data_IF_248618162014
#
_entry.id   IF_248618162014
#
_cell.length_a   1.000
_cell.length_b   1.000
_cell.length_c   1.000
_cell.angle_alpha   90.00
_cell.angle_beta   90.00
_cell.angle_gamma   90.00
#
_symmetry.space_group_name_H-M   'P 1'
#
loop_
_entity.id
_entity.type
_entity.pdbx_description
1 polymer ?
#
# COMPACT_ATOMS: atom_id res chain seq x y z
N UNK A 1 -28.16 -4.59 36.32
CA UNK A 1 -27.99 -5.14 35.18
C UNK A 1 -28.45 -3.71 34.04
N UNK A 2 -27.51 -2.63 33.64
CA UNK A 2 -28.18 -2.57 32.26
C UNK A 2 -27.10 -2.98 31.23
N UNK A 3 -27.35 -3.57 30.63
CA UNK A 3 -26.78 -4.25 29.56
C UNK A 3 -26.80 -3.03 28.35
N UNK A 4 -25.72 -2.22 28.36
CA UNK A 4 -25.04 -1.32 27.60
C UNK A 4 -25.58 -2.05 26.00
N UNK A 5 -26.04 -1.76 25.58
CA UNK A 5 -26.12 -2.31 24.51
C UNK A 5 -25.19 -1.90 23.07
N UNK A 6 -24.41 -2.90 22.71
CA UNK A 6 -23.13 -3.32 21.96
C UNK A 6 -23.83 -1.64 20.55
N UNK A 7 -25.13 -1.24 20.46
CA UNK A 7 -25.29 -0.19 19.43
C UNK A 7 -25.12 0.35 19.68
N UNK A 8 -24.10 1.28 20.54
CA UNK A 8 -23.48 2.70 20.88
C UNK A 8 -21.94 2.74 20.69
N UNK A 9 -21.27 1.59 20.12
CA UNK A 9 -19.43 1.25 19.76
C UNK A 9 -19.97 2.29 18.87
N UNK A 10 -20.43 3.66 18.27
CA UNK A 10 -19.99 4.42 16.98
C UNK A 10 -19.10 3.91 16.09
N UNK A 11 -20.15 3.38 14.78
CA UNK A 11 -19.62 3.11 13.62
C UNK A 11 -18.97 3.95 13.13
N UNK A 12 -18.51 5.52 13.41
CA UNK A 12 -17.49 6.17 12.95
C UNK A 12 -16.27 5.94 14.12
N UNK A 13 -16.11 5.74 15.37
CA UNK A 13 -15.14 4.90 15.92
C UNK A 13 -14.51 3.38 15.34
N UNK A 14 -15.33 2.27 14.81
CA UNK A 14 -14.68 1.60 14.20
C UNK A 14 -13.84 1.97 13.16
N UNK A 15 -14.53 2.83 11.98
CA UNK A 15 -13.76 3.06 11.05
C UNK A 15 -12.63 3.99 11.24
N UNK A 16 -12.97 4.98 12.47
CA UNK A 16 -11.56 5.55 12.63
C UNK A 16 -10.48 4.97 13.30
N UNK A 17 -10.88 3.79 13.71
CA UNK A 17 -10.25 2.78 14.80
C UNK A 17 -9.25 2.14 13.71
N UNK A 18 -10.42 1.39 12.63
CA UNK A 18 -9.26 0.40 11.56
C UNK A 18 -8.44 1.69 10.50
N UNK A 19 -9.07 3.11 10.13
CA UNK A 19 -8.34 3.89 9.76
C UNK A 19 -7.09 4.69 10.44
N UNK A 20 -7.07 4.55 11.60
CA UNK A 20 -5.93 4.92 12.81
C UNK A 20 -5.31 3.47 12.71
N UNK A 21 -5.80 2.30 13.21
CA UNK A 21 -4.89 0.96 13.16
C UNK A 21 -4.18 0.84 11.71
N UNK A 22 -4.99 0.90 10.68
CA UNK A 22 -4.06 1.00 9.11
C UNK A 22 -3.01 1.91 9.58
N UNK A 23 -3.16 3.39 9.46
CA UNK A 23 -2.34 4.36 9.76
C UNK A 23 -1.13 3.62 10.94
N UNK A 24 -1.46 3.59 11.49
CA UNK A 24 -0.79 3.28 12.89
C UNK A 24 -0.06 1.95 12.76
N UNK A 25 -0.49 1.21 11.65
CA UNK A 25 0.38 -0.11 11.70
C UNK A 25 1.40 0.63 9.98
N UNK A 26 1.23 1.55 9.54
CA UNK A 26 1.63 1.83 8.37
C UNK A 26 3.18 3.09 8.95
N UNK A 27 2.61 3.59 10.21
CA UNK A 27 3.81 4.37 10.72
C UNK A 27 4.35 3.30 11.84
N UNK A 28 3.78 2.26 12.30
CA UNK A 28 4.84 1.61 13.50
C UNK A 28 5.83 0.88 12.39
N UNK A 29 5.36 0.06 11.22
CA UNK A 29 6.31 0.00 10.19
C UNK A 29 7.16 0.89 9.72
N UNK A 30 6.90 2.08 9.73
CA UNK A 30 7.60 3.08 9.16
C UNK A 30 8.38 3.42 10.54
N UNK A 31 8.11 3.67 11.50
CA UNK A 31 8.81 4.01 12.49
C UNK A 31 10.00 2.74 12.93
N UNK A 32 9.30 1.29 13.11
CA UNK A 32 10.29 -0.09 13.03
C UNK A 32 11.31 0.18 11.93
N UNK A 33 11.13 0.57 10.87
CA UNK A 33 12.18 0.74 9.87
C UNK A 33 13.07 1.88 10.15
N UNK A 34 12.35 3.20 11.02
CA UNK A 34 13.17 3.97 10.79
C UNK A 34 14.05 3.57 12.16
N UNK A 35 13.72 2.79 13.13
CA UNK A 35 14.73 2.41 14.21
C UNK A 35 15.71 0.93 13.79
N UNK A 36 15.10 0.34 12.78
CA UNK A 36 15.93 -0.31 11.91
C UNK A 36 16.82 -0.16 11.03
N UNK A 37 16.37 1.37 10.03
CA UNK A 37 17.80 2.15 9.37
C UNK A 37 18.82 2.12 9.93
N UNK A 38 19.58 1.73 9.62
CA UNK A 38 20.64 0.60 9.72
C UNK A 38 21.74 1.49 10.85
N UNK A 39 22.45 0.27 11.72
CA UNK A 39 23.68 0.23 12.08
C UNK A 39 24.51 1.96 11.10
N UNK A 40 24.62 1.62 10.17
CA UNK A 40 25.74 1.79 9.10
C UNK A 40 24.87 3.49 8.52
N UNK A 41 26.24 4.63 8.48
CA UNK A 41 25.31 5.60 8.69
C UNK A 41 25.58 5.61 7.21
N UNK A 42 24.71 5.26 6.23
CA UNK A 42 24.61 5.67 4.87
C UNK A 42 23.75 7.67 5.00
N UNK A 43 24.19 7.88 3.96
CA UNK A 43 23.88 9.48 3.54
C UNK A 43 22.17 9.25 3.78
N UNK A 44 21.45 10.43 3.99
CA UNK A 44 20.26 10.10 3.62
C UNK A 44 19.68 10.70 2.35
N UNK A 45 18.90 9.94 1.74
CA UNK A 45 18.68 10.25 0.35
C UNK A 45 17.38 10.81 0.42
N UNK A 46 17.07 12.30 -0.40
CA UNK A 46 16.00 12.78 -0.62
C UNK A 46 14.82 11.62 -0.62
N UNK A 47 13.30 11.84 0.15
CA UNK A 47 11.87 10.75 0.00
C UNK A 47 11.77 10.81 -1.45
N UNK A 48 11.37 9.62 -2.22
CA UNK A 48 10.76 9.96 -3.66
C UNK A 48 9.66 10.56 -3.40
N UNK A 49 8.24 11.33 -4.42
CA UNK A 49 7.47 11.60 -4.05
C UNK A 49 6.79 11.49 -5.39
N UNK A 50 7.39 12.10 -6.52
CA UNK A 50 6.73 12.26 -8.39
C UNK A 50 7.81 11.28 -9.22
N UNK A 51 6.98 10.82 -9.95
CA UNK A 51 7.67 10.08 -11.08
C UNK A 51 8.79 10.78 -11.69
N UNK A 52 8.29 12.47 -11.84
CA UNK A 52 9.31 12.95 -12.77
C UNK A 52 11.26 13.12 -11.82
N UNK A 53 10.62 13.18 -10.95
CA UNK A 53 11.77 12.82 -10.15
C UNK A 53 12.74 11.42 -9.67
N UNK A 54 11.89 10.64 -10.36
CA UNK A 54 12.40 9.19 -10.35
C UNK A 54 13.77 9.21 -10.60
N UNK A 55 13.94 9.43 -12.27
CA UNK A 55 15.24 9.19 -12.60
C UNK A 55 16.48 9.69 -11.73
N UNK A 56 16.52 10.44 -11.42
CA UNK A 56 17.25 11.50 -10.91
C UNK A 56 17.78 10.91 -9.09
N UNK A 57 16.83 10.41 -8.90
CA UNK A 57 16.87 10.07 -7.58
C UNK A 57 17.33 8.77 -7.74
N UNK A 58 16.72 7.78 -8.81
CA UNK A 58 17.85 6.52 -8.74
C UNK A 58 19.19 6.32 -8.98
N UNK A 59 19.31 7.42 -9.65
CA UNK A 59 21.31 7.63 -9.98
C UNK A 59 21.52 8.38 -8.52
N UNK A 60 20.80 8.89 -8.10
CA UNK A 60 21.54 9.47 -6.70
C UNK A 60 21.29 8.08 -5.63
N UNK A 61 20.95 7.30 -5.76
CA UNK A 61 20.37 6.03 -5.02
C UNK A 61 21.84 5.06 -5.29
N UNK A 62 21.88 4.67 -6.32
CA UNK A 62 22.90 3.83 -7.43
C UNK A 62 24.32 3.93 -6.32
N UNK A 63 24.17 5.83 -6.71
CA UNK A 63 25.93 6.49 -6.61
C UNK A 63 25.94 6.62 -5.05
N UNK A 64 24.92 6.27 -4.30
CA UNK A 64 24.96 6.36 -2.80
C UNK A 64 25.79 4.85 -2.33
N UNK A 65 25.03 4.13 -3.03
CA UNK A 65 25.36 2.85 -2.76
C UNK A 65 26.51 1.97 -3.58
N UNK A 66 26.99 2.71 -4.88
CA UNK A 66 28.35 2.21 -5.26
C UNK A 66 29.05 2.91 -4.10
N UNK A 67 29.04 3.73 -4.01
CA UNK A 67 30.33 4.71 -2.97
C UNK A 67 30.57 3.59 -1.54
N UNK A 68 29.81 3.11 -1.48
CA UNK A 68 29.76 1.86 0.19
C UNK A 68 29.94 0.27 -0.68
N UNK A 69 30.01 0.19 -2.08
CA UNK A 69 30.08 -1.27 -2.43
C UNK A 69 28.72 -2.01 -1.93
N UNK A 70 27.60 -1.24 -2.10
CA UNK A 70 26.48 -1.90 -1.63
C UNK A 70 25.68 -1.93 -3.03
N UNK A 71 25.82 -1.45 -4.48
CA UNK A 71 24.88 -1.61 -5.18
C UNK A 71 24.64 -2.87 -6.15
N UNK A 72 25.67 -3.56 -5.51
CA UNK A 72 25.39 -5.29 -6.01
C UNK A 72 23.92 -5.88 -5.14
N UNK A 73 23.69 -5.30 -3.73
CA UNK A 73 22.60 -5.59 -3.64
C UNK A 73 20.64 -5.09 -4.30
N UNK A 74 21.17 -4.07 -5.11
CA UNK A 74 20.10 -3.91 -5.87
C UNK A 74 20.17 -4.18 -7.64
N UNK A 75 21.48 -4.25 -7.67
CA UNK A 75 22.07 -4.69 -9.28
C UNK A 75 22.07 -6.05 -9.70
N UNK A 76 22.29 -7.17 -8.43
CA UNK A 76 22.40 -8.49 -8.39
C UNK A 76 21.91 -9.71 -7.34
N UNK A 77 21.90 -10.61 -7.60
CA UNK A 77 21.02 -11.70 -6.60
C UNK A 77 21.75 -12.15 -5.74
N UNK A 78 22.46 -11.37 -4.40
CA UNK A 78 23.24 -12.33 -3.28
C UNK A 78 22.20 -11.55 -2.15
N UNK A 79 22.95 -12.48 -1.60
CA UNK A 79 22.56 -13.21 0.26
C UNK A 79 22.65 -12.54 1.31
N UNK A 80 23.78 -11.73 1.33
CA UNK A 80 24.08 -11.37 3.22
C UNK A 80 23.68 -9.47 3.22
N UNK A 81 23.76 -9.37 4.65
CA UNK A 81 23.33 -7.83 4.74
C UNK A 81 21.91 -7.38 3.95
N UNK A 82 21.18 -8.21 3.40
CA UNK A 82 20.17 -7.41 2.79
C UNK A 82 18.79 -6.53 3.91
N UNK A 83 18.84 -6.82 4.85
CA UNK A 83 17.64 -6.05 5.97
C UNK A 83 18.01 -4.26 5.53
N UNK A 84 19.60 -3.83 6.10
CA UNK A 84 20.00 -2.85 5.97
C UNK A 84 20.44 -1.70 4.64
N UNK A 85 20.11 -2.36 3.83
CA UNK A 85 19.72 -2.12 2.32
C UNK A 85 18.61 -1.95 1.90
N UNK A 86 17.69 -2.82 2.04
CA UNK A 86 16.19 -2.82 2.48
C UNK A 86 15.68 -1.72 3.03
N UNK A 87 15.70 -1.60 4.15
CA UNK A 87 15.37 -0.59 5.37
C UNK A 87 15.83 0.60 4.85
N UNK A 88 17.22 1.05 4.47
CA UNK A 88 17.79 2.24 3.77
C UNK A 88 16.67 2.43 2.31
N UNK A 89 16.51 1.34 1.39
CA UNK A 89 15.21 2.22 0.27
C UNK A 89 13.61 2.14 0.85
N UNK A 90 13.37 1.28 1.70
CA UNK A 90 12.08 1.43 2.14
C UNK A 90 11.98 2.68 3.27
N UNK A 91 12.92 3.17 3.88
CA UNK A 91 12.98 4.66 4.78
C UNK A 91 12.81 5.95 3.56
N UNK A 92 13.75 5.87 2.00
CA UNK A 92 13.76 7.13 1.29
C UNK A 92 11.88 7.19 0.43
N UNK A 93 10.85 5.85 0.72
CA UNK A 93 9.79 5.75 0.03
C UNK A 93 8.78 6.83 1.43
N UNK A 94 8.87 7.98 0.35
CA UNK A 94 8.11 8.97 1.74
C UNK A 94 6.50 9.19 1.60
N UNK A 95 6.11 8.50 0.58
CA UNK A 95 4.21 8.49 0.40
C UNK A 95 3.59 7.02 0.92
N UNK A 96 2.93 7.50 1.47
CA UNK A 96 1.90 6.39 1.76
C UNK A 96 1.01 5.96 0.93
N UNK A 97 0.88 6.59 -0.57
CA UNK A 97 0.10 6.41 -1.40
C UNK A 97 1.28 5.55 -1.89
N UNK A 98 2.31 5.30 -2.01
CA UNK A 98 3.67 4.61 -2.88
C UNK A 98 3.40 2.94 -2.21
N UNK A 99 3.62 3.19 -0.72
CA UNK A 99 3.51 2.11 -0.01
C UNK A 99 2.38 0.96 -0.14
N UNK A 100 1.06 1.82 -0.35
CA UNK A 100 -0.18 0.87 -0.72
C UNK A 100 0.17 0.18 -2.12
N UNK A 101 0.65 0.75 -3.18
CA UNK A 101 0.60 0.34 -4.39
C UNK A 101 1.78 -0.46 -4.38
N UNK A 102 2.69 -0.57 -4.32
CA UNK A 102 3.65 -1.47 -3.94
C UNK A 102 3.24 -2.95 -3.21
N UNK A 103 2.43 -2.37 -2.02
CA UNK A 103 1.73 -3.84 -1.13
C UNK A 103 1.19 -4.54 -2.18
N UNK A 104 -0.09 -3.80 -2.73
CA UNK A 104 -0.47 -4.26 -3.84
C UNK A 104 0.07 -4.76 -5.52
N UNK A 105 1.41 -4.69 -5.81
CA UNK A 105 2.22 -5.24 -6.43
C UNK A 105 2.64 -6.49 -6.29
N UNK A 106 2.11 -6.56 -5.20
CA UNK A 106 3.17 -7.74 -4.28
C UNK A 106 4.13 -7.99 -3.37
N UNK A 107 4.64 -6.49 -3.14
CA UNK A 107 5.79 -6.54 -2.64
C UNK A 107 5.10 -5.99 -0.78
N UNK A 108 6.27 -7.32 -0.61
CA UNK A 108 5.97 -7.22 1.27
C UNK A 108 7.48 -6.77 2.19
N UNK A 109 7.05 -5.37 2.81
CA UNK A 109 8.26 -4.59 3.58
C UNK A 109 8.93 -6.23 4.49
N UNK A 110 8.17 -6.94 5.09
CA UNK A 110 8.84 -8.00 5.51
C UNK A 110 10.17 -9.24 4.74
N UNK A 111 10.14 -8.93 3.75
CA UNK A 111 10.46 -9.82 2.69
C UNK A 111 11.75 -9.79 3.37
N UNK A 112 12.35 -8.59 3.11
CA UNK A 112 13.58 -7.82 3.63
C UNK A 112 14.53 -8.07 2.00
N UNK A 113 14.47 -7.70 0.79
CA UNK A 113 14.27 -7.92 -0.35
C UNK A 113 14.96 -6.71 -1.17
N UNK A 114 16.13 -6.21 -0.99
CA UNK A 114 16.29 -4.74 -1.70
C UNK A 114 16.34 -4.52 -2.90
N UNK A 115 16.48 -5.97 -3.83
CA UNK A 115 16.46 -5.79 -5.31
C UNK A 115 14.99 -5.95 -5.52
N UNK A 116 14.46 -6.36 -4.88
CA UNK A 116 12.38 -6.71 -5.00
C UNK A 116 12.10 -5.03 -4.69
N UNK A 117 12.52 -4.62 -3.55
CA UNK A 117 12.04 -3.35 -3.14
C UNK A 117 12.53 -2.32 -4.81
N UNK A 118 13.69 -2.33 -4.56
CA UNK A 118 14.08 -1.51 -5.88
C UNK A 118 13.41 -1.79 -7.62
N UNK A 119 12.80 -2.87 -7.67
CA UNK A 119 11.93 -3.59 -8.76
C UNK A 119 10.50 -3.19 -8.90
N UNK A 120 10.43 -3.09 -7.80
CA UNK A 120 8.93 -2.49 -7.80
C UNK A 120 9.14 -0.96 -7.53
N UNK A 121 9.57 -0.43 -7.07
CA UNK A 121 9.91 0.88 -7.20
C UNK A 121 9.66 1.37 -8.59
N UNK A 122 10.95 0.99 -9.35
CA UNK A 122 11.24 1.06 -10.85
C UNK A 122 9.76 0.38 -11.35
N UNK A 123 9.26 -0.52 -11.38
CA UNK A 123 7.61 -1.04 -11.68
C UNK A 123 7.11 0.43 -11.54
N UNK A 124 6.93 1.19 -10.44
CA UNK A 124 6.00 1.86 -10.08
C UNK A 124 6.27 2.98 -10.84
N UNK A 125 7.21 3.69 -10.61
CA UNK A 125 7.77 4.88 -11.24
C UNK A 125 8.47 4.93 -12.69
N UNK A 126 8.62 3.92 -13.80
CA UNK A 126 8.72 3.82 -14.89
C UNK A 126 7.57 3.40 -15.69
N UNK A 127 6.64 2.79 -14.82
CA UNK A 127 4.93 2.29 -15.64
C UNK A 127 4.23 3.25 -16.17
N UNK A 128 3.85 3.11 -17.28
CA UNK A 128 3.63 4.36 -18.22
C UNK A 128 2.12 4.62 -18.18
N UNK A 129 1.31 3.32 -17.30
CA UNK A 129 -0.10 3.42 -16.93
C UNK A 129 -0.62 3.82 -15.16
N UNK A 130 0.21 3.85 -14.43
CA UNK A 130 0.42 4.32 -12.88
C UNK A 130 -1.05 4.86 -12.44
N UNK A 131 -1.20 6.14 -13.21
CA UNK A 131 -2.12 7.31 -12.81
C UNK A 131 -3.61 6.61 -13.25
N UNK A 132 -3.61 5.71 -14.25
CA UNK A 132 -4.81 4.97 -14.52
C UNK A 132 -5.21 4.17 -13.03
N UNK A 133 -4.14 3.33 -12.78
CA UNK A 133 -4.24 2.58 -11.67
C UNK A 133 -4.91 2.83 -10.52
N UNK A 134 -3.76 4.33 -10.16
CA UNK A 134 -4.13 5.32 -9.39
C UNK A 134 -5.78 5.51 -8.57
N UNK A 135 -5.78 6.18 -10.14
CA UNK A 135 -7.43 6.85 -10.28
C UNK A 135 -8.74 5.42 -10.20
N UNK A 136 -8.67 4.35 -10.48
CA UNK A 136 -9.02 2.97 -10.41
C UNK A 136 -8.99 2.66 -9.39
N UNK A 137 -7.92 3.11 -7.87
CA UNK A 137 -7.81 2.14 -6.76
C UNK A 137 -8.36 3.29 -5.92
N UNK A 138 -8.40 4.79 -6.08
CA UNK A 138 -8.93 5.68 -5.43
C UNK A 138 -10.35 5.67 -5.23
N UNK A 139 -10.77 5.56 -6.84
CA UNK A 139 -12.79 5.48 -6.81
C UNK A 139 -12.46 4.31 -5.80
N UNK A 140 -12.61 3.17 -6.47
CA UNK A 140 -12.63 1.62 -5.20
C UNK A 140 -12.23 1.74 -3.71
N UNK A 141 -11.40 2.15 -3.57
CA UNK A 141 -11.43 2.70 -1.98
C UNK A 141 -12.28 4.15 -1.37
N UNK A 142 -12.89 4.72 -2.25
CA UNK A 142 -13.43 5.92 -1.81
C UNK A 142 -15.36 5.70 -2.71
N UNK A 143 -15.46 4.23 -3.64
CA UNK A 143 -16.81 4.02 -3.74
C UNK A 143 -17.81 4.00 -2.93
N UNK A 144 -19.12 4.56 -2.91
CA UNK A 144 -20.27 4.15 -1.89
C UNK A 144 -21.36 3.86 -2.73
N UNK A 145 -22.37 2.98 -2.08
CA UNK A 145 -23.31 2.18 -2.31
C UNK A 145 -24.60 3.66 -2.57
N UNK A 146 -24.66 4.42 -1.73
CA UNK A 146 -25.64 5.80 -2.04
C UNK A 146 -25.43 6.23 -2.85
N UNK A 147 -24.21 6.62 -3.81
CA UNK A 147 -23.69 7.45 -5.41
C UNK A 147 -24.59 6.59 -5.77
N UNK A 148 -25.49 5.61 -5.80
CA UNK A 148 -25.94 4.64 -7.21
C UNK A 148 -27.41 4.44 -7.06
N UNK A 149 -28.59 4.47 -8.03
CA UNK A 149 -29.74 4.56 -8.17
C UNK A 149 -30.29 2.95 -7.97
N UNK A 150 -29.35 1.93 -8.20
CA UNK A 150 -29.60 0.51 -7.46
C UNK A 150 -28.42 -0.31 -6.98
N UNK A 151 -28.67 -1.48 -6.14
CA UNK A 151 -27.49 -2.31 -5.72
C UNK A 151 -26.71 -3.04 -6.63
N UNK A 152 -27.70 -3.15 -8.02
CA UNK A 152 -26.88 -3.89 -9.02
C UNK A 152 -25.99 -2.84 -10.13
N UNK A 153 -26.26 -1.38 -10.11
CA UNK A 153 -25.64 -0.68 -10.45
C UNK A 153 -24.42 -0.45 -9.07
N UNK A 154 -24.67 -0.27 -8.72
CA UNK A 154 -23.17 -0.25 -7.64
C UNK A 154 -22.26 -1.41 -7.99
N UNK A 155 -22.61 -3.07 -7.50
CA UNK A 155 -21.76 -4.06 -8.00
C UNK A 155 -21.47 -3.73 -9.37
N UNK A 156 -22.03 -3.55 -10.32
CA UNK A 156 -21.40 -3.19 -11.83
C UNK A 156 -20.61 -2.62 -11.54
N UNK A 157 -20.33 -1.49 -11.22
CA UNK A 157 -18.81 -0.11 -10.97
C UNK A 157 -18.13 -1.01 -10.30
N UNK A 158 -18.35 -2.02 -8.94
CA UNK A 158 -17.18 -2.87 -8.34
C UNK A 158 -16.74 -4.01 -8.88
N UNK A 159 -17.49 -4.57 -9.81
CA UNK A 159 -16.83 -5.75 -10.54
C UNK A 159 -16.36 -5.17 -11.74
N UNK A 160 -16.66 -4.03 -12.25
CA UNK A 160 -15.82 -3.09 -13.49
C UNK A 160 -14.19 -2.98 -12.86
N UNK A 161 -14.17 -2.45 -11.72
CA UNK A 161 -13.36 -2.12 -11.09
C UNK A 161 -12.55 -3.33 -10.70
N UNK A 162 -12.80 -4.21 -10.08
CA UNK A 162 -12.04 -4.94 -9.47
C UNK A 162 -11.72 -5.93 -10.76
N UNK A 163 -12.31 -6.48 -11.80
CA UNK A 163 -11.55 -6.38 -13.11
C UNK A 163 -10.46 -6.05 -13.92
N UNK A 164 -10.46 -4.52 -13.75
CA UNK A 164 -9.73 -3.53 -14.45
C UNK A 164 -8.30 -4.03 -13.51
N UNK A 165 -8.49 -3.69 -12.34
CA UNK A 165 -7.38 -3.69 -11.60
C UNK A 165 -6.96 -5.20 -11.20
N UNK A 166 -7.34 -6.26 -12.10
CA UNK A 166 -7.03 -7.88 -12.00
C UNK A 166 -6.63 -8.08 -13.34
N UNK A 167 -6.38 -7.14 -14.02
CA UNK A 167 -6.31 -7.70 -15.39
C UNK A 167 -4.88 -7.92 -15.05
N UNK A 168 -4.49 -8.88 -16.48
CA UNK A 168 -3.45 -9.79 -16.97
C UNK A 168 -2.01 -8.46 -16.98
N UNK A 169 -2.64 -7.35 -17.06
CA UNK A 169 -1.67 -6.39 -17.94
C UNK A 169 -1.26 -5.34 -16.41
N UNK A 170 -1.90 -5.32 -15.51
CA UNK A 170 -1.70 -4.74 -14.16
C UNK A 170 -0.60 -5.20 -13.79
N UNK A 171 0.06 -4.21 -12.95
CA UNK A 171 1.37 -4.34 -12.22
C UNK A 171 0.75 -4.74 -10.55
N UNK A 172 -0.80 -4.48 -10.70
CA UNK A 172 -1.61 -4.61 -9.30
C UNK A 172 -2.02 -5.43 -9.24
N UNK A 173 -1.49 -6.44 -8.06
CA UNK A 173 -2.76 -7.91 -7.38
C UNK A 173 -2.59 -7.35 -6.20
N UNK A 174 -3.61 -7.29 -5.88
CA UNK A 174 -4.50 -7.12 -4.46
C UNK A 174 -5.50 -8.73 -4.08
N UNK A 175 -4.80 -9.11 -3.03
CA UNK A 175 -5.40 -9.67 -2.33
C UNK A 175 -6.77 -10.38 -2.70
N UNK A 176 -7.87 -10.90 -2.41
CA UNK A 176 -9.45 -11.47 -2.54
C UNK A 176 -9.49 -10.49 -1.62
N UNK A 177 -9.25 -10.47 -0.39
CA UNK A 177 -9.43 -9.92 1.12
C UNK A 177 -9.49 -8.74 0.42
N UNK A 178 -8.69 -7.86 0.14
CA UNK A 178 -8.37 -6.97 -0.08
C UNK A 178 -9.80 -6.03 -1.09
N UNK A 179 -10.27 -6.80 -2.19
CA UNK A 179 -11.10 -6.75 -2.96
C UNK A 179 -12.30 -6.57 -1.69
N UNK A 180 -12.72 -7.75 -1.02
CA UNK A 180 -14.03 -8.25 -0.44
C UNK A 180 -14.46 -6.78 0.90
N UNK A 181 -12.67 -6.68 1.43
CA UNK A 181 -12.76 -5.36 2.45
C UNK A 181 -13.40 -3.89 1.54
N UNK A 182 -13.01 -3.82 0.21
CA UNK A 182 -13.45 -2.20 -0.17
C UNK A 182 -14.69 -2.30 -0.51
N UNK A 183 -14.76 -3.92 -1.18
CA UNK A 183 -16.42 -3.87 -1.43
C UNK A 183 -17.63 -3.88 -0.35
N UNK A 184 -17.07 -4.20 1.10
CA UNK A 184 -18.18 -4.21 2.18
C UNK A 184 -17.60 -2.63 2.75
N UNK A 185 -16.79 -2.20 2.58
CA UNK A 185 -16.80 -0.36 2.87
C UNK A 185 -17.31 0.05 1.98
N UNK A 186 -17.93 -0.49 0.44
CA UNK A 186 -18.72 0.45 -0.09
C UNK A 186 -20.18 0.64 0.16
N UNK A 187 -20.54 -0.31 0.98
CA UNK A 187 -21.89 -0.43 2.00
C UNK A 187 -21.93 -0.35 2.88
N UNK A 188 -20.83 0.21 3.86
CA UNK A 188 -20.92 0.34 5.29
C UNK A 188 -21.53 1.35 5.82
N UNK A 189 -22.14 2.45 4.98
CA UNK A 189 -22.76 3.85 5.39
C UNK A 189 -24.58 3.41 5.34
N UNK A 190 -25.30 2.43 3.93
CA UNK A 190 -26.76 2.36 3.82
C UNK A 190 -26.96 0.52 4.85
N UNK A 191 -25.69 0.12 4.73
CA UNK A 191 -25.69 -1.24 5.30
C UNK A 191 -24.52 -1.87 6.43
N UNK A 192 -24.77 -1.27 7.34
CA UNK A 192 -23.86 -0.65 8.41
C UNK A 192 -24.17 -2.53 8.92
N UNK A 193 -25.17 -3.18 9.64
CA UNK A 193 -25.19 -4.33 10.05
C UNK A 193 -24.83 -5.25 9.20
N UNK A 194 -24.97 -5.47 8.17
CA UNK A 194 -24.34 -6.73 6.98
C UNK A 194 -22.55 -5.95 6.92
N UNK A 195 -22.33 -5.17 6.89
CA UNK A 195 -20.45 -4.63 6.80
C UNK A 195 -20.26 -4.92 8.16
N UNK A 196 -20.40 -4.49 9.93
CA UNK A 196 -20.05 -5.34 10.50
C UNK A 196 -19.97 -6.63 10.86
N UNK A 197 -21.06 -7.40 10.56
CA UNK A 197 -20.87 -8.56 10.20
C UNK A 197 -19.86 -9.56 9.31
N UNK A 198 -20.10 -9.11 8.21
CA UNK A 198 -18.84 -9.22 7.09
C UNK A 198 -17.17 -9.09 7.56
N UNK A 199 -17.14 -7.98 8.06
CA UNK A 199 -16.19 -7.56 8.21
C UNK A 199 -15.31 -8.18 9.50
N UNK A 200 -15.88 -9.10 10.25
CA UNK A 200 -15.48 -9.75 12.02
C UNK A 200 -14.85 -11.21 10.79
N UNK A 201 -15.60 -11.10 9.59
CA UNK A 201 -15.25 -12.91 8.73
C UNK A 201 -14.26 -12.20 7.58
N UNK A 202 -13.39 -11.64 7.77
CA UNK A 202 -12.43 -11.64 7.07
C UNK A 202 -11.27 -11.45 7.76
#
# INVERSE_FOLDING_TARGET
MVDTPLSSISVGATDNAMMALFQQFLQNQAQLIAAQASKRQLPLIEKIKRQEDFPAWRDKLIRVLQRYDLDKYVLTDWLDDRADVDDYLQAAVGDLKVWTILQGMGWKAIDLDPKKTFDKLTQYFEGGSIDGLVTLLQEFATIRRETFASMESFQARINYLKNRLQAEESAFKMPDDGYTWMTLKGIAHEYPDLYNRSVIAI
#
